data_IF_603392861413
#
_entry.id   IF_603392861413
#
_cell.length_a   1.000
_cell.length_b   1.000
_cell.length_c   1.000
_cell.angle_alpha   90.00
_cell.angle_beta   90.00
_cell.angle_gamma   90.00
#
_symmetry.space_group_name_H-M   'P 1'
#
loop_
_entity.id
_entity.type
_entity.pdbx_description
1 polymer ?
#
# COMPACT_ATOMS: atom_id res chain seq x y z
N UNK A 1 1.00 9.41 13.88
CA UNK A 1 2.24 9.41 14.85
C UNK A 1 2.79 7.85 15.14
N UNK A 2 4.10 7.79 14.61
CA UNK A 2 4.66 6.48 15.01
C UNK A 2 4.42 6.36 16.47
N UNK A 3 4.03 5.24 17.08
CA UNK A 3 3.77 5.13 18.89
C UNK A 3 5.21 4.93 19.44
N UNK A 4 6.47 4.69 18.73
CA UNK A 4 7.70 5.32 19.48
C UNK A 4 8.74 6.78 19.40
N UNK A 5 7.76 7.47 18.68
CA UNK A 5 8.59 8.85 18.70
C UNK A 5 7.49 9.74 18.88
N UNK A 6 6.87 10.31 20.02
CA UNK A 6 6.11 11.56 20.21
C UNK A 6 6.89 12.52 19.33
N UNK A 7 6.09 13.34 18.46
CA UNK A 7 6.79 14.46 17.54
C UNK A 7 5.55 15.35 18.26
N UNK A 8 6.10 16.72 18.76
CA UNK A 8 5.53 17.59 18.91
C UNK A 8 5.39 18.53 17.84
N UNK A 9 5.50 18.22 16.40
CA UNK A 9 5.20 19.08 14.84
C UNK A 9 4.04 18.77 14.69
N UNK A 10 3.17 19.99 14.76
CA UNK A 10 2.25 20.26 14.23
C UNK A 10 1.80 20.29 12.78
N UNK A 11 3.43 20.45 12.00
CA UNK A 11 3.14 20.96 10.95
C UNK A 11 4.03 20.27 10.09
N UNK A 12 3.99 19.74 8.32
CA UNK A 12 5.00 19.43 7.61
C UNK A 12 5.16 20.20 6.38
N UNK A 13 6.59 20.44 5.98
CA UNK A 13 7.10 21.67 5.28
C UNK A 13 7.74 20.56 3.71
N UNK A 14 6.75 20.46 2.65
CA UNK A 14 6.81 19.30 1.45
C UNK A 14 7.21 21.01 0.47
N UNK A 15 8.31 20.15 -0.26
CA UNK A 15 8.89 21.51 -1.45
C UNK A 15 9.51 20.43 -2.30
N UNK A 16 9.83 20.63 -3.53
CA UNK A 16 10.49 20.07 -4.79
C UNK A 16 11.95 20.24 -5.12
N UNK A 17 12.74 19.96 -4.39
CA UNK A 17 14.09 19.54 -4.72
C UNK A 17 14.90 19.40 -5.74
N UNK A 18 15.45 19.86 -7.11
CA UNK A 18 15.90 19.70 -8.38
C UNK A 18 17.32 19.48 -7.54
N UNK A 19 17.51 17.76 -8.20
CA UNK A 19 19.04 17.66 -7.76
C UNK A 19 19.68 16.90 -9.04
N UNK A 20 20.71 17.52 -9.95
CA UNK A 20 21.33 17.22 -11.02
C UNK A 20 22.12 15.59 -10.42
N UNK A 21 22.31 15.02 -11.49
CA UNK A 21 23.35 13.43 -11.22
C UNK A 21 24.23 13.80 -10.25
N UNK A 22 24.77 13.36 -9.32
CA UNK A 22 26.26 13.23 -8.37
C UNK A 22 26.49 14.25 -7.76
N UNK A 23 25.42 15.82 -7.71
CA UNK A 23 25.57 16.90 -6.69
C UNK A 23 25.14 16.79 -5.52
N UNK A 24 25.12 18.07 -4.80
CA UNK A 24 25.05 18.84 -3.58
C UNK A 24 24.10 20.28 -3.80
N UNK A 25 23.10 20.59 -3.48
CA UNK A 25 22.31 21.37 -3.68
C UNK A 25 21.27 21.38 -1.74
N UNK A 26 21.90 22.83 -1.78
CA UNK A 26 21.68 23.25 -0.06
C UNK A 26 20.30 24.71 -0.52
N UNK A 27 19.31 24.10 0.84
CA UNK A 27 18.25 24.78 0.98
C UNK A 27 18.23 25.61 2.22
N UNK A 28 17.70 26.80 2.47
CA UNK A 28 17.70 27.41 3.66
C UNK A 28 16.15 27.64 4.23
N UNK A 29 15.58 27.38 4.90
CA UNK A 29 14.41 26.91 5.49
C UNK A 29 14.18 28.68 6.20
N UNK A 30 13.49 29.19 6.54
CA UNK A 30 13.45 30.56 7.42
C UNK A 30 11.65 30.71 8.07
N UNK A 31 11.23 30.85 9.25
CA UNK A 31 10.00 31.29 9.73
C UNK A 31 9.64 32.60 8.94
N UNK A 32 8.38 32.44 8.52
CA UNK A 32 7.82 34.41 8.58
C UNK A 32 6.33 34.25 8.98
N UNK A 33 5.98 35.39 9.72
CA UNK A 33 4.95 35.39 10.08
C UNK A 33 3.91 35.72 9.11
N UNK A 34 2.54 34.88 9.67
CA UNK A 34 1.60 35.19 8.69
C UNK A 34 1.45 33.86 7.99
N UNK A 35 1.71 32.61 8.34
CA UNK A 35 1.74 31.47 7.16
C UNK A 35 0.36 30.87 7.67
N UNK A 36 -0.20 30.16 6.45
CA UNK A 36 -1.36 29.79 6.31
C UNK A 36 -1.28 28.07 6.85
N UNK A 37 -1.86 27.80 7.84
CA UNK A 37 -2.12 25.88 8.21
C UNK A 37 -2.72 25.29 7.11
N UNK A 38 -2.57 24.18 7.41
CA UNK A 38 -2.97 23.24 6.12
C UNK A 38 -4.42 23.36 6.65
N UNK A 39 -5.61 23.22 5.57
CA UNK A 39 -6.96 23.14 5.58
C UNK A 39 -7.03 21.36 6.05
N UNK A 40 -7.57 20.78 6.87
CA UNK A 40 -7.90 19.38 6.63
C UNK A 40 -9.26 19.34 5.92
N UNK A 41 -9.62 18.35 5.63
CA UNK A 41 -11.21 18.14 4.90
C UNK A 41 -11.59 16.60 6.18
N UNK A 42 -12.43 16.69 6.81
CA UNK A 42 -12.66 15.20 7.59
C UNK A 42 -14.37 15.34 7.34
N UNK A 43 -14.25 13.39 7.10
CA UNK A 43 -15.92 13.30 7.02
C UNK A 43 -17.07 13.87 5.50
N UNK A 44 -16.07 13.13 4.81
CA UNK A 44 -16.91 14.09 3.42
C UNK A 44 -18.56 13.03 3.17
N UNK A 45 -19.27 14.10 2.71
CA UNK A 45 -20.32 13.41 2.18
C UNK A 45 -20.85 12.87 0.47
N UNK A 46 -19.37 13.01 0.26
CA UNK A 46 -18.99 11.96 -0.97
C UNK A 46 -17.65 11.55 -1.15
N UNK A 47 -17.85 10.50 -2.16
CA UNK A 47 -16.13 9.78 -2.19
C UNK A 47 -15.08 10.71 -2.42
N UNK A 48 -13.99 10.64 -1.84
CA UNK A 48 -13.15 11.65 -1.70
C UNK A 48 -11.93 11.22 -3.25
N UNK A 49 -11.66 12.16 -3.82
CA UNK A 49 -10.53 12.07 -5.17
C UNK A 49 -9.38 13.16 -4.25
N UNK A 50 -8.56 12.67 -4.50
CA UNK A 50 -7.32 13.09 -5.09
C UNK A 50 -6.23 12.93 -6.28
N UNK A 51 -6.24 13.61 -6.53
CA UNK A 51 -5.30 14.25 -8.11
C UNK A 51 -4.20 14.81 -8.49
N UNK A 52 -3.52 14.24 -9.64
CA UNK A 52 -1.97 14.74 -9.97
C UNK A 52 -2.89 15.26 -11.67
N UNK A 53 -1.32 15.77 -12.11
CA UNK A 53 -0.91 15.87 -13.63
C UNK A 53 -1.66 14.24 -14.28
N UNK A 54 -1.38 13.28 -13.81
CA UNK A 54 -0.94 11.74 -14.59
C UNK A 54 -2.26 10.87 -13.80
N UNK A 55 -2.42 10.46 -12.41
CA UNK A 55 -3.17 10.25 -12.06
C UNK A 55 -4.52 10.68 -10.51
N UNK A 56 -5.38 9.67 -10.66
CA UNK A 56 -6.41 10.15 -9.72
C UNK A 56 -6.95 9.18 -8.91
N UNK A 57 -6.68 8.71 -7.66
CA UNK A 57 -7.29 7.87 -6.70
C UNK A 57 -8.35 9.06 -6.15
N UNK A 58 -9.39 7.56 -5.61
CA UNK A 58 -10.88 7.60 -5.02
C UNK A 58 -11.02 7.12 -3.96
N UNK A 59 -11.40 7.56 -2.89
CA UNK A 59 -11.68 6.76 -1.75
C UNK A 59 -13.17 6.93 -1.48
N UNK A 60 -13.35 5.69 -1.08
CA UNK A 60 -14.88 5.40 -0.59
C UNK A 60 -15.52 6.59 0.78
N UNK A 61 -16.41 7.67 0.92
CA UNK A 61 -16.66 8.28 1.85
C UNK A 61 -17.23 7.09 3.10
N UNK A 62 -17.77 6.06 2.63
CA UNK A 62 -18.63 5.12 3.45
C UNK A 62 -17.29 4.15 4.03
N UNK A 63 -16.58 3.72 3.56
CA UNK A 63 -15.60 2.82 4.24
C UNK A 63 -14.22 3.56 4.43
N UNK A 64 -13.83 4.63 3.45
CA UNK A 64 -12.42 5.56 3.79
C UNK A 64 -11.32 5.15 2.91
N UNK A 65 -11.51 4.07 2.30
CA UNK A 65 -10.59 2.65 1.82
C UNK A 65 -10.97 3.35 0.15
N UNK A 66 -9.52 3.22 -0.66
CA UNK A 66 -9.48 3.08 -2.01
C UNK A 66 -9.89 2.21 -2.78
N UNK A 67 -11.08 2.97 -4.06
CA UNK A 67 -11.73 2.02 -4.63
C UNK A 67 -11.81 2.52 -6.17
N UNK A 68 -10.86 2.95 -6.26
CA UNK A 68 -10.17 3.37 -7.65
C UNK A 68 -8.94 4.05 -7.80
N UNK A 69 -8.38 3.83 -9.21
CA UNK A 69 -7.40 4.38 -9.54
C UNK A 69 -7.99 4.41 -11.12
N UNK A 70 -7.45 6.32 -11.49
CA UNK A 70 -7.63 6.16 -12.99
C UNK A 70 -6.53 7.06 -13.19
N UNK A 71 -5.84 6.50 -14.53
CA UNK A 71 -4.80 6.81 -15.18
C UNK A 71 -5.29 8.10 -16.37
N UNK A 72 -5.09 8.97 -16.41
CA UNK A 72 -5.07 10.05 -16.86
C UNK A 72 -3.91 10.24 -18.08
N UNK A 73 -3.03 9.70 -18.27
CA UNK A 73 -2.41 9.68 -19.52
C UNK A 73 -3.05 8.47 -20.25
N UNK A 74 -2.84 7.38 -19.96
CA UNK A 74 -3.64 6.81 -20.88
C UNK A 74 -5.54 6.37 -21.07
N UNK A 75 -6.09 7.04 -20.40
CA UNK A 75 -7.57 7.41 -19.68
C UNK A 75 -8.28 6.09 -19.43
N UNK A 76 -7.38 5.20 -18.61
CA UNK A 76 -7.71 3.85 -18.33
C UNK A 76 -8.43 3.76 -16.58
N UNK A 77 -9.17 3.71 -16.55
CA UNK A 77 -9.93 3.65 -14.81
C UNK A 77 -9.90 1.79 -14.29
N UNK A 78 -9.37 1.64 -13.36
CA UNK A 78 -9.34 0.33 -13.03
C UNK A 78 -9.83 0.16 -11.49
N UNK A 79 -10.76 -0.78 -11.40
CA UNK A 79 -10.98 -0.78 -9.83
C UNK A 79 -9.91 -1.63 -9.08
N UNK A 80 -9.73 -0.77 -7.91
CA UNK A 80 -8.30 -1.29 -7.44
C UNK A 80 -8.65 -1.00 -5.87
N UNK A 81 -8.77 -1.94 -4.88
CA UNK A 81 -9.22 -1.35 -3.34
C UNK A 81 -7.65 -1.68 -2.38
N UNK A 82 -7.26 -1.20 -1.84
CA UNK A 82 -5.92 -1.42 -0.34
C UNK A 82 -6.77 -1.67 0.92
N UNK A 83 -6.85 -2.83 1.45
CA UNK A 83 -7.07 -3.46 2.61
C UNK A 83 -6.22 -3.64 3.59
N UNK A 84 -5.93 -3.80 5.16
CA UNK A 84 -4.88 -4.18 5.39
C UNK A 84 -5.69 -5.44 6.72
N UNK A 85 -4.88 -6.92 6.65
CA UNK A 85 -5.84 -7.91 7.32
C UNK A 85 -4.09 -9.00 7.64
N UNK A 86 -4.28 -9.69 8.35
CA UNK A 86 -3.35 -10.75 9.04
C UNK A 86 -4.13 -11.80 9.03
N UNK A 87 -3.30 -12.56 8.26
CA UNK A 87 -2.96 -14.33 8.95
C UNK A 87 -3.03 -14.72 10.57
N UNK A 88 -3.67 -15.74 11.28
CA UNK A 88 -3.28 -15.47 12.24
C UNK A 88 -1.95 -16.98 12.46
N UNK A 89 -0.68 -17.16 12.55
CA UNK A 89 0.11 -18.07 12.64
C UNK A 89 -0.34 -18.79 13.09
N UNK A 90 -0.42 -20.60 13.16
CA UNK A 90 -0.40 -22.09 13.66
C UNK A 90 0.54 -22.07 15.21
N UNK A 91 -0.19 -22.06 16.37
CA UNK A 91 0.73 -22.32 17.36
C UNK A 91 1.18 -23.65 17.74
N UNK A 92 0.72 -24.48 17.66
CA UNK A 92 0.87 -26.06 17.80
C UNK A 92 1.17 -26.92 16.93
N UNK A 93 1.54 -27.94 17.17
CA UNK A 93 1.65 -29.40 16.29
C UNK A 93 3.11 -29.10 15.90
N UNK A 94 3.40 -29.97 14.93
CA UNK A 94 4.67 -30.48 13.95
C UNK A 94 5.66 -29.42 13.47
N UNK A 95 4.27 -28.40 12.76
CA UNK A 95 5.14 -27.12 11.99
C UNK A 95 4.50 -25.99 12.43
N UNK A 96 4.80 -25.18 13.74
CA UNK A 96 4.25 -24.08 14.09
C UNK A 96 4.74 -23.13 13.45
N UNK A 97 3.73 -21.62 12.74
CA UNK A 97 4.71 -20.77 12.19
C UNK A 97 5.69 -19.69 13.15
N UNK A 98 6.53 -19.14 12.27
CA UNK A 98 7.39 -19.23 13.33
C UNK A 98 8.69 -17.75 12.07
N UNK A 99 9.95 -17.56 12.67
CA UNK A 99 10.84 -17.15 11.55
C UNK A 99 11.07 -17.02 10.61
N UNK A 100 10.98 -18.78 10.01
CA UNK A 100 11.27 -19.39 8.95
C UNK A 100 10.07 -19.89 8.11
N UNK A 101 8.88 -20.30 8.70
CA UNK A 101 7.93 -20.69 8.22
C UNK A 101 6.73 -20.17 8.58
N UNK A 102 6.26 -19.94 7.44
CA UNK A 102 4.74 -19.26 7.45
C UNK A 102 3.46 -20.10 7.14
N UNK A 103 2.67 -20.59 7.94
CA UNK A 103 1.55 -21.44 8.27
C UNK A 103 0.93 -21.01 8.74
N UNK A 104 -0.52 -20.40 8.16
CA UNK A 104 -1.17 -19.33 8.43
C UNK A 104 -2.71 -20.65 9.34
N UNK A 105 -3.27 -20.37 10.57
CA UNK A 105 -3.89 -21.26 11.02
C UNK A 105 -5.10 -21.71 10.13
N UNK A 106 -5.66 -20.10 9.50
CA UNK A 106 -6.79 -20.36 8.66
C UNK A 106 -6.66 -19.49 7.28
N UNK A 107 -7.52 -20.37 6.07
CA UNK A 107 -7.03 -20.06 4.65
C UNK A 107 -7.55 -18.35 4.45
N UNK A 108 -8.59 -18.00 5.22
CA UNK A 108 -8.55 -17.10 5.25
C UNK A 108 -8.15 -15.78 6.23
N UNK A 109 -7.65 -14.67 5.75
CA UNK A 109 -6.75 -13.86 6.42
C UNK A 109 -8.54 -13.00 7.57
N UNK A 110 -8.04 -12.97 8.62
CA UNK A 110 -8.87 -11.34 9.33
C UNK A 110 -8.42 -9.82 9.16
N UNK A 111 -9.64 -9.86 8.50
CA UNK A 111 -9.17 -7.74 8.13
C UNK A 111 -9.18 -7.28 9.44
N UNK A 112 -8.25 -5.99 9.01
CA UNK A 112 -7.72 -5.32 10.36
C UNK A 112 -9.32 -4.59 10.53
N UNK A 113 -9.80 -3.33 9.86
CA UNK A 113 -10.88 -2.79 10.07
C UNK A 113 -11.66 -3.16 8.82
N UNK A 114 -12.89 -4.01 9.32
CA UNK A 114 -13.95 -4.29 7.80
C UNK A 114 -15.13 -3.38 8.13
N UNK A 115 -15.13 -2.29 8.76
CA UNK A 115 -16.34 -1.15 8.24
C UNK A 115 -15.96 -0.17 7.62
N UNK A 116 -15.42 1.07 8.43
CA UNK A 116 -14.89 2.32 8.04
C UNK A 116 -13.52 2.24 8.66
N UNK A 117 -12.57 2.79 8.02
CA UNK A 117 -11.42 3.90 8.45
C UNK A 117 -11.39 5.53 9.11
N UNK A 118 -10.97 5.49 10.04
CA UNK A 118 -10.91 7.34 10.07
C UNK A 118 -10.11 8.06 9.22
N UNK A 119 -10.18 8.57 8.64
CA UNK A 119 -9.44 9.61 7.01
C UNK A 119 -9.50 10.71 7.74
N UNK A 120 -8.41 11.90 7.19
CA UNK A 120 -8.01 13.00 7.43
C UNK A 120 -7.20 12.86 6.20
N UNK A 121 -7.73 13.79 5.28
CA UNK A 121 -7.66 14.99 3.51
C UNK A 121 -6.62 16.44 3.82
N UNK A 122 -5.73 15.84 3.32
CA UNK A 122 -4.82 17.11 2.96
C UNK A 122 -4.99 17.31 1.61
N UNK A 123 -5.25 19.01 1.07
CA UNK A 123 -4.92 18.90 -0.45
C UNK A 123 -4.00 20.10 -0.75
N UNK A 124 -2.36 19.94 -0.63
CA UNK A 124 -1.67 20.92 -0.56
C UNK A 124 -1.29 21.22 -2.05
N UNK A 125 -0.15 22.34 -2.59
CA UNK A 125 0.01 22.37 -3.73
C UNK A 125 0.83 21.39 -4.21
N UNK A 126 1.64 20.90 -3.61
CA UNK A 126 2.45 20.17 -4.11
C UNK A 126 2.51 18.92 -3.57
N UNK A 127 1.40 18.49 -2.85
CA UNK A 127 1.31 17.21 -2.50
C UNK A 127 -0.38 16.88 -1.94
N UNK A 128 -0.93 16.27 -2.19
CA UNK A 128 -2.16 15.75 -1.48
C UNK A 128 -2.07 13.95 -1.03
N UNK A 129 -2.96 14.35 -0.11
CA UNK A 129 -2.69 13.22 1.18
C UNK A 129 -3.82 12.61 1.64
N UNK A 130 -3.80 11.30 2.01
CA UNK A 130 -5.56 10.79 2.60
C UNK A 130 -4.37 10.22 3.59
N UNK A 131 -4.74 10.28 4.70
CA UNK A 131 -4.16 9.95 6.43
C UNK A 131 -5.75 8.67 6.51
N UNK A 132 -5.23 7.42 7.06
CA UNK A 132 -5.93 6.82 7.10
C UNK A 132 -5.60 5.41 8.25
N UNK A 133 -6.79 6.06 9.50
CA UNK A 133 -6.20 5.04 10.86
C UNK A 133 -7.38 3.37 10.31
N UNK A 134 -6.64 2.36 10.39
CA UNK A 134 -7.23 1.16 10.33
C UNK A 134 -6.97 1.01 11.81
N UNK A 135 -6.34 0.80 12.76
CA UNK A 135 -6.79 0.54 14.01
C UNK A 135 -5.55 1.11 15.42
N UNK A 136 -5.48 1.20 16.47
CA UNK A 136 -4.44 1.57 17.20
C UNK A 136 -3.17 1.15 16.76
N UNK A 137 -2.65 0.17 15.95
CA UNK A 137 -1.54 -0.38 15.60
C UNK A 137 -1.42 -0.63 14.17
N UNK A 138 -2.36 -0.01 13.21
CA UNK A 138 -2.34 0.31 12.39
C UNK A 138 -2.86 1.59 11.47
N UNK A 139 -1.89 2.28 11.03
CA UNK A 139 -1.96 3.44 9.84
C UNK A 139 -1.06 3.94 8.41
N UNK A 140 -1.64 4.62 7.49
CA UNK A 140 -1.42 4.75 6.80
C UNK A 140 -1.70 6.15 5.96
N UNK A 141 -0.48 6.55 5.15
CA UNK A 141 -0.83 7.50 4.86
C UNK A 141 -0.66 7.11 3.11
N UNK A 142 -1.66 8.03 2.85
CA UNK A 142 -1.95 7.91 0.95
C UNK A 142 -1.12 9.32 0.12
N UNK A 143 -0.16 9.32 -0.32
CA UNK A 143 0.10 10.41 -0.81
C UNK A 143 0.43 10.38 -2.68
N UNK A 144 -0.24 11.60 -3.07
CA UNK A 144 0.29 11.96 -4.09
C UNK A 144 0.64 13.43 -4.66
N UNK A 145 2.05 13.22 -5.16
CA UNK A 145 2.32 14.24 -5.51
C UNK A 145 2.54 15.13 -6.97
N UNK A 146 2.64 16.17 -7.11
CA UNK A 146 2.18 16.66 -8.32
C UNK A 146 3.39 16.64 -9.51
N UNK A 147 3.04 15.81 -10.46
CA UNK A 147 3.74 15.41 -11.95
C UNK A 147 4.57 13.97 -11.38
N UNK A 148 4.10 13.41 -10.20
CA UNK A 148 4.44 11.52 -10.42
C UNK A 148 3.21 10.88 -10.97
N UNK A 149 3.90 9.77 -11.91
CA UNK A 149 3.41 8.14 -12.30
C UNK A 149 2.68 7.32 -11.33
N UNK A 150 3.12 7.44 -10.10
CA UNK A 150 2.25 6.71 -9.03
C UNK A 150 1.61 7.25 -7.84
N UNK A 151 1.33 6.75 -7.18
CA UNK A 151 1.03 7.04 -5.54
C UNK A 151 2.10 5.85 -4.56
N UNK A 152 2.20 6.80 -3.39
CA UNK A 152 2.70 6.33 -2.32
C UNK A 152 1.96 6.00 -1.41
N UNK A 153 1.95 4.72 -1.20
CA UNK A 153 1.43 4.04 0.40
C UNK A 153 2.74 3.98 0.99
N UNK A 154 2.96 4.71 2.61
CA UNK A 154 3.64 4.98 3.42
C UNK A 154 3.00 4.38 4.85
N UNK A 155 2.92 2.79 5.33
CA UNK A 155 2.31 2.87 6.58
C UNK A 155 2.87 1.94 7.82
N UNK A 156 2.35 2.46 8.70
CA UNK A 156 2.49 1.94 9.87
C UNK A 156 2.30 1.17 10.60
N UNK A 157 2.83 -0.13 11.23
CA UNK A 157 2.19 -1.43 11.77
C UNK A 157 3.06 -1.62 12.64
N UNK A 158 2.22 -1.54 13.76
CA UNK A 158 2.81 -2.15 15.29
C UNK A 158 2.76 -0.99 16.38
N UNK A 159 2.76 -1.32 17.59
CA UNK A 159 3.23 -2.67 18.19
C UNK A 159 2.47 -3.65 17.65
N UNK A 160 2.48 -5.18 18.12
CA UNK A 160 1.83 -6.03 17.65
C UNK A 160 1.44 -6.71 19.15
N UNK A 161 0.39 -7.36 19.19
CA UNK A 161 0.29 -8.25 20.66
C UNK A 161 0.80 -9.43 20.98
N UNK A 162 1.72 -9.78 21.98
CA UNK A 162 2.25 -10.55 22.20
C UNK A 162 1.37 -12.42 22.33
N UNK A 163 0.09 -11.79 22.31
CA UNK A 163 -0.54 -13.44 22.50
C UNK A 163 -0.93 -13.77 21.54
N UNK A 164 -1.08 -13.03 20.10
CA UNK A 164 -1.58 -13.96 19.10
C UNK A 164 -0.62 -13.29 17.91
N UNK A 165 0.17 -14.57 17.35
CA UNK A 165 1.16 -14.27 16.22
C UNK A 165 0.81 -13.76 14.95
N UNK A 166 0.44 -12.55 14.87
CA UNK A 166 -0.09 -11.43 13.50
C UNK A 166 0.88 -11.71 12.16
N UNK A 167 0.46 -11.96 11.50
CA UNK A 167 1.03 -11.97 9.78
C UNK A 167 0.95 -11.08 9.50
N UNK A 168 0.86 -9.62 9.62
CA UNK A 168 0.34 -8.65 8.70
C UNK A 168 0.20 -8.65 6.92
N UNK A 169 -0.36 -8.43 6.54
CA UNK A 169 -0.45 -8.36 4.87
C UNK A 169 -1.60 -6.87 4.25
N UNK A 170 -0.53 -5.89 3.50
CA UNK A 170 -1.67 -5.38 3.02
C UNK A 170 -2.21 -5.60 1.39
N UNK A 171 -3.19 -5.96 1.54
CA UNK A 171 -3.94 -6.52 0.07
C UNK A 171 -4.42 -5.37 -0.80
N UNK A 172 -3.70 -5.85 -1.96
CA UNK A 172 -4.57 -4.90 -3.64
C UNK A 172 -5.79 -5.82 -3.99
N UNK A 173 -6.82 -5.54 -4.27
CA UNK A 173 -7.64 -5.90 -5.04
C UNK A 173 -8.17 -5.93 -6.09
N UNK A 174 -8.40 -5.97 -7.25
CA UNK A 174 -8.32 -5.11 -8.74
C UNK A 174 -9.33 -6.42 -9.64
N UNK A 175 -9.80 -5.46 -10.44
CA UNK A 175 -10.47 -5.97 -11.52
C UNK A 175 -9.56 -6.40 -12.75
N UNK A 176 -8.14 -6.50 -12.81
CA UNK A 176 -7.62 -6.97 -13.92
C UNK A 176 -7.45 -8.92 -13.45
N UNK A 177 -7.99 -9.01 -14.95
CA UNK A 177 -7.63 -10.31 -14.80
C UNK A 177 -6.41 -10.88 -15.40
N UNK A 178 -5.88 -11.59 -14.39
CA UNK A 178 -4.52 -11.97 -14.41
C UNK A 178 -3.71 -13.25 -14.43
N UNK A 179 -4.77 -13.85 -15.10
CA UNK A 179 -4.70 -15.68 -15.20
C UNK A 179 -3.95 -16.47 -14.45
N UNK A 180 -4.04 -16.42 -13.19
CA UNK A 180 -3.35 -16.61 -11.91
C UNK A 180 -1.87 -16.35 -12.06
N UNK A 181 -1.37 -15.39 -12.99
CA UNK A 181 -0.28 -15.06 -13.11
C UNK A 181 0.40 -13.96 -12.59
N UNK A 182 1.61 -13.72 -11.95
CA UNK A 182 1.60 -12.77 -10.98
C UNK A 182 3.53 -12.56 -10.85
N UNK A 183 4.30 -11.34 -11.25
CA UNK A 183 5.86 -11.28 -11.38
C UNK A 183 6.19 -11.04 -10.22
N UNK A 184 7.25 -11.18 -9.71
CA UNK A 184 8.19 -10.95 -8.79
C UNK A 184 9.56 -10.56 -9.21
N UNK A 185 9.88 -10.11 -8.45
CA UNK A 185 11.57 -9.72 -8.63
C UNK A 185 12.71 -10.44 -8.01
N UNK A 186 13.73 -11.19 -8.78
CA UNK A 186 14.59 -12.15 -8.44
C UNK A 186 16.23 -10.66 -7.58
N UNK A 187 16.21 -10.42 -6.75
CA UNK A 187 17.26 -9.74 -5.95
C UNK A 187 17.42 -7.92 -6.29
N UNK A 188 16.21 -7.20 -6.92
CA UNK A 188 16.06 -6.15 -7.34
C UNK A 188 16.25 -6.47 -9.24
N UNK A 189 16.62 -7.87 -9.56
CA UNK A 189 16.82 -7.71 -10.75
C UNK A 189 15.85 -8.01 -11.79
N UNK A 190 16.05 -9.15 -12.18
CA UNK A 190 15.32 -9.89 -13.32
C UNK A 190 13.42 -10.32 -12.41
N UNK A 191 13.21 -10.36 -13.76
CA UNK A 191 11.40 -10.34 -13.49
C UNK A 191 11.21 -12.24 -13.71
N UNK A 192 10.91 -12.36 -12.78
CA UNK A 192 9.92 -13.80 -12.84
C UNK A 192 8.39 -14.38 -12.38
N UNK A 193 8.26 -15.14 -13.79
CA UNK A 193 6.90 -15.09 -13.85
C UNK A 193 5.87 -16.17 -12.76
N UNK A 194 5.62 -16.22 -12.21
CA UNK A 194 4.64 -17.37 -10.72
C UNK A 194 3.27 -17.04 -10.92
N UNK A 195 2.87 -18.58 -11.18
CA UNK A 195 1.85 -18.81 -11.67
C UNK A 195 1.05 -19.58 -10.24
N UNK A 196 0.04 -19.29 -9.60
CA UNK A 196 -0.66 -19.27 -8.29
C UNK A 196 -0.69 -21.41 -8.14
N UNK A 197 -0.50 -21.56 -7.72
CA UNK A 197 -0.64 -23.18 -6.92
C UNK A 197 0.08 -24.11 -7.90
N UNK A 198 0.96 -23.80 -8.37
CA UNK A 198 2.35 -24.46 -9.29
C UNK A 198 3.09 -23.90 -9.27
N UNK A 199 3.90 -25.27 -9.11
CA UNK A 199 5.61 -25.17 -8.58
C UNK A 199 6.27 -24.59 -9.43
N UNK A 200 7.61 -24.18 -9.79
CA UNK A 200 8.20 -23.48 -10.67
C UNK A 200 9.11 -24.51 -11.73
N UNK A 201 8.86 -26.06 -11.65
CA UNK A 201 9.22 -27.02 -12.42
C UNK A 201 7.94 -27.52 -12.77
N UNK A 202 7.04 -26.88 -12.39
CA UNK A 202 5.82 -26.85 -13.78
C UNK A 202 4.70 -28.19 -13.66
N UNK A 203 5.56 -29.39 -12.97
CA UNK A 203 5.21 -30.78 -13.20
C UNK A 203 4.24 -31.02 -11.60
N UNK A 204 4.59 -29.67 -10.94
CA UNK A 204 3.83 -30.36 -9.49
C UNK A 204 2.46 -29.24 -8.72
N UNK A 205 1.46 -29.91 -8.73
CA UNK A 205 0.44 -28.70 -7.72
C UNK A 205 0.66 -28.46 -6.34
N UNK A 206 1.19 -27.28 -6.34
CA UNK A 206 1.13 -26.41 -4.74
C UNK A 206 0.07 -27.37 -3.72
N UNK A 207 0.14 -27.69 -2.98
CA UNK A 207 -0.61 -28.31 -1.78
C UNK A 207 -0.80 -27.36 -0.51
N UNK A 208 0.04 -26.72 -0.26
CA UNK A 208 -0.23 -25.43 0.81
C UNK A 208 -0.77 -24.27 0.07
N UNK A 209 -1.99 -24.13 -0.42
CA UNK A 209 -2.76 -22.88 -0.90
C UNK A 209 -2.48 -21.49 -0.72
N UNK A 210 -1.98 -21.25 0.64
CA UNK A 210 -1.56 -19.72 0.91
C UNK A 210 -0.46 -19.61 1.27
N UNK A 211 0.77 -20.34 1.87
CA UNK A 211 1.98 -20.15 2.19
C UNK A 211 2.41 -20.93 0.92
N UNK A 212 2.82 -21.53 0.23
CA UNK A 212 3.58 -21.79 -0.91
C UNK A 212 3.28 -21.25 -2.09
N UNK A 213 2.00 -20.06 -2.14
CA UNK A 213 1.76 -19.14 -3.12
C UNK A 213 2.92 -17.63 -2.32
N UNK A 214 3.63 -17.64 -1.24
CA UNK A 214 4.59 -16.90 -1.13
C UNK A 214 5.54 -16.99 -1.82
N UNK A 215 6.48 -16.00 -2.41
CA UNK A 215 7.80 -15.22 -2.96
C UNK A 215 8.20 -14.36 -2.70
N UNK A 216 9.84 -14.33 -2.45
CA UNK A 216 10.45 -13.62 -2.04
C UNK A 216 10.54 -11.92 -3.04
N UNK A 217 10.03 -10.84 -2.58
CA UNK A 217 9.23 -9.31 -3.16
C UNK A 217 11.00 -8.31 -2.61
N UNK A 218 11.51 -8.61 -3.26
CA UNK A 218 13.04 -7.27 -3.19
C UNK A 218 12.85 -5.72 -3.23
N UNK A 219 12.25 -5.81 -4.38
CA UNK A 219 12.45 -4.06 -5.30
C UNK A 219 10.58 -3.95 -5.94
N UNK A 220 10.11 -5.30 -6.45
CA UNK A 220 8.48 -5.32 -7.05
C UNK A 220 7.95 -6.88 -6.96
N UNK A 221 7.02 -6.09 -7.28
CA UNK A 221 5.64 -7.47 -7.82
C UNK A 221 4.48 -7.06 -8.36
N UNK A 222 4.19 -7.18 -9.52
CA UNK A 222 3.04 -6.80 -10.18
C UNK A 222 1.92 -8.21 -10.97
N UNK A 223 0.90 -7.80 -11.28
CA UNK A 223 -0.06 -8.73 -11.88
C UNK A 223 -0.36 -7.57 -13.47
N UNK A 224 -0.77 -8.34 -14.49
CA UNK A 224 -1.16 -7.72 -15.28
C UNK A 224 -2.49 -8.38 -16.34
N UNK A 225 -2.91 -8.33 -16.71
CA UNK A 225 -4.30 -8.25 -17.97
C UNK A 225 -3.80 -7.65 -19.25
N UNK A 226 -3.52 -8.62 -20.11
CA UNK A 226 -3.16 -9.15 -21.41
C UNK A 226 -3.85 -8.45 -22.10
N UNK A 227 -5.45 -8.82 -21.89
CA UNK A 227 -6.36 -7.92 -22.73
C UNK A 227 -6.63 -6.86 -22.61
N UNK A 228 -6.71 -6.19 -21.26
CA UNK A 228 -6.87 -5.02 -21.10
C UNK A 228 -5.72 -4.09 -21.45
N UNK A 229 -4.68 -4.75 -21.77
CA UNK A 229 -3.18 -3.79 -21.78
C UNK A 229 -2.73 -3.48 -20.73
N UNK A 230 -3.21 -3.65 -19.68
CA UNK A 230 -2.82 -2.76 -18.31
C UNK A 230 -2.52 -3.44 -17.10
N UNK A 231 -1.52 -2.96 -16.32
CA UNK A 231 -0.90 -3.88 -15.48
C UNK A 231 -1.10 -2.37 -13.94
N UNK A 232 -1.19 -3.71 -12.45
CA UNK A 232 -0.98 -3.10 -11.61
C UNK A 232 0.61 -3.50 -10.70
N UNK A 233 1.84 -2.42 -10.73
CA UNK A 233 2.45 -2.89 -9.66
C UNK A 233 2.55 -2.36 -8.64
N UNK A 234 3.50 -2.95 -7.53
CA UNK A 234 3.83 -2.50 -6.46
C UNK A 234 5.18 -2.63 -6.24
N UNK A 235 6.12 -1.33 -5.81
CA UNK A 235 7.86 -1.41 -5.41
C UNK A 235 7.72 -1.14 -4.23
#
# INVERSE_FOLDING_TARGET
AIPEKPTFAEIEIVFNAPLPPMSVTSFTIKSEEGGVKPTFLENAARDIVIENQHLSLAFSATTGKLVSMHNKDSRVTETVSQDFAYYVGHQSGPRPSGAYVFVPRDKKPVVVEPNSVDIKVIKGKVVQEVHQRFSNWVSQVVRLYNGTKYAEFQWIVGPLDNDIGREVISKFTTSLNSDNSFYTDSNGREIIQRIRNTAESGNTKIKDYISGNYYPITSRIYIQDEIKRSRLTVL
#
